data_IF_965341285595
#
_entry.id   IF_965341285595
#
_cell.length_a   1.000
_cell.length_b   1.000
_cell.length_c   1.000
_cell.angle_alpha   90.00
_cell.angle_beta   90.00
_cell.angle_gamma   90.00
#
_symmetry.space_group_name_H-M   'P 1'
#
loop_
_entity.id
_entity.type
_entity.pdbx_description
1 polymer ?
#
# COMPACT_ATOMS: atom_id res chain seq x y z
N UNK A 1 -59.73 22.55 -44.39
CA UNK A 1 -59.37 22.61 -42.81
C UNK A 1 -59.02 21.37 -42.37
N UNK A 2 -57.56 21.08 -42.29
CA UNK A 2 -57.10 19.80 -42.13
C UNK A 2 -56.68 20.36 -40.33
N UNK A 3 -56.95 19.19 -39.95
CA UNK A 3 -56.92 19.63 -38.13
C UNK A 3 -55.56 18.26 -38.19
N UNK A 4 -54.29 19.25 -37.78
CA UNK A 4 -52.97 18.42 -37.78
C UNK A 4 -52.71 17.85 -35.73
N UNK A 5 -53.54 16.87 -35.81
CA UNK A 5 -53.51 15.92 -34.80
C UNK A 5 -51.59 15.99 -34.14
N UNK A 6 -51.52 16.81 -32.95
CA UNK A 6 -50.13 16.15 -32.02
C UNK A 6 -50.14 15.58 -31.49
N UNK A 7 -49.64 14.15 -31.82
CA UNK A 7 -49.36 13.34 -30.62
C UNK A 7 -48.31 13.62 -29.88
N UNK A 8 -48.97 13.61 -28.59
CA UNK A 8 -48.59 13.56 -26.92
C UNK A 8 -47.69 12.75 -26.75
N UNK A 9 -46.56 12.86 -27.20
CA UNK A 9 -45.39 11.69 -26.73
C UNK A 9 -45.49 11.48 -25.30
N UNK A 10 -46.04 10.07 -24.47
CA UNK A 10 -46.59 10.08 -23.19
C UNK A 10 -44.93 9.84 -22.64
N UNK A 11 -44.09 10.64 -21.98
CA UNK A 11 -43.13 10.97 -21.12
C UNK A 11 -43.56 9.56 -19.87
N UNK A 12 -43.74 8.22 -19.88
CA UNK A 12 -43.66 7.66 -18.50
C UNK A 12 -42.69 7.76 -17.65
N UNK A 13 -43.12 8.83 -16.72
CA UNK A 13 -42.47 8.89 -15.88
C UNK A 13 -41.84 7.84 -14.82
N UNK A 14 -41.02 7.53 -14.56
CA UNK A 14 -40.09 6.24 -13.97
C UNK A 14 -41.08 6.19 -12.44
N UNK A 15 -41.44 5.30 -11.60
CA UNK A 15 -41.60 5.18 -10.58
C UNK A 15 -40.60 5.64 -9.81
N UNK A 16 -40.30 6.51 -8.24
CA UNK A 16 -39.25 7.03 -7.37
C UNK A 16 -38.31 5.50 -6.59
N UNK A 17 -38.91 5.10 -6.79
CA UNK A 17 -38.55 3.67 -6.47
C UNK A 17 -37.90 2.77 -7.25
N UNK A 18 -38.71 3.14 -8.78
CA UNK A 18 -37.29 2.10 -9.39
C UNK A 18 -36.21 3.41 -9.76
N UNK A 19 -36.16 4.21 -9.98
CA UNK A 19 -35.12 5.29 -9.60
C UNK A 19 -33.61 5.38 -9.40
N UNK A 20 -34.60 4.90 -7.54
CA UNK A 20 -33.78 4.92 -6.50
C UNK A 20 -32.75 3.42 -6.48
N UNK A 21 -33.69 2.42 -6.79
CA UNK A 21 -33.61 1.24 -6.96
C UNK A 21 -32.33 1.09 -7.88
N UNK A 22 -32.51 1.34 -9.16
CA UNK A 22 -31.46 1.77 -10.79
C UNK A 22 -29.79 2.40 -10.25
N UNK A 23 -30.33 3.33 -9.46
CA UNK A 23 -29.17 4.30 -8.96
C UNK A 23 -28.42 3.60 -7.56
N UNK A 24 -28.62 2.84 -6.87
CA UNK A 24 -28.03 1.64 -5.77
C UNK A 24 -27.35 0.82 -6.48
N UNK A 25 -28.29 -0.09 -7.90
CA UNK A 25 -27.49 -0.76 -8.49
C UNK A 25 -26.06 -0.34 -9.14
N UNK A 26 -26.27 1.15 -9.62
CA UNK A 26 -25.21 1.49 -10.52
C UNK A 26 -24.22 1.90 -9.24
N UNK A 27 -24.18 2.49 -8.25
CA UNK A 27 -23.85 2.57 -7.04
C UNK A 27 -22.95 1.60 -7.04
N UNK A 28 -23.50 0.15 -6.57
CA UNK A 28 -22.74 -1.16 -6.08
C UNK A 28 -22.11 -1.40 -7.19
N UNK A 29 -22.21 -1.61 -8.34
CA UNK A 29 -21.41 -1.92 -9.56
C UNK A 29 -20.12 -0.74 -9.42
N UNK A 30 -20.30 0.09 -9.30
CA UNK A 30 -19.15 1.09 -9.22
C UNK A 30 -18.30 1.31 -8.21
N UNK A 31 -18.79 0.69 -7.19
CA UNK A 31 -18.17 0.72 -5.61
C UNK A 31 -16.86 -0.66 -5.89
N UNK A 32 -17.97 -1.66 -6.34
CA UNK A 32 -16.89 -3.12 -6.64
C UNK A 32 -16.13 -3.01 -7.61
N UNK A 33 -16.04 -2.06 -8.87
CA UNK A 33 -15.54 -2.15 -9.86
C UNK A 33 -14.00 -1.39 -9.34
N UNK A 34 -14.19 0.19 -8.68
CA UNK A 34 -13.36 0.79 -7.91
C UNK A 34 -12.06 -0.15 -6.75
N UNK A 35 -12.95 -1.08 -6.03
CA UNK A 35 -12.52 -1.96 -5.14
C UNK A 35 -11.43 -2.73 -6.00
N UNK A 36 -12.19 -3.61 -7.13
CA UNK A 36 -11.64 -5.00 -7.81
C UNK A 36 -9.98 -4.00 -8.35
N UNK A 37 -10.09 -3.00 -9.18
CA UNK A 37 -9.61 -2.49 -10.37
C UNK A 37 -8.55 -1.12 -9.52
N UNK A 38 -8.99 -0.67 -9.17
CA UNK A 38 -8.41 0.98 -8.59
C UNK A 38 -7.43 1.23 -7.20
N UNK A 39 -8.42 0.89 -5.87
CA UNK A 39 -8.32 1.19 -4.81
C UNK A 39 -8.10 -0.25 -3.91
N UNK A 40 -7.69 -0.54 -3.22
CA UNK A 40 -7.76 -1.60 -2.06
C UNK A 40 -7.20 -0.94 -0.89
N UNK A 41 -8.00 -1.17 0.09
CA UNK A 41 -7.55 -0.65 1.96
C UNK A 41 -7.04 -2.28 2.79
N UNK A 42 -5.92 -1.85 2.77
CA UNK A 42 -5.11 -2.24 4.13
C UNK A 42 -4.96 -1.78 5.70
N UNK A 43 -4.44 -2.88 6.40
CA UNK A 43 -4.29 -2.99 7.70
C UNK A 43 -3.03 -3.02 7.85
N UNK A 44 -2.20 -1.99 8.80
CA UNK A 44 -1.42 -2.26 9.36
C UNK A 44 -0.67 -3.48 10.32
N UNK A 45 -0.36 -4.24 9.97
CA UNK A 45 0.04 -5.08 11.58
C UNK A 45 1.16 -5.26 12.34
N UNK A 46 2.01 -4.81 11.42
CA UNK A 46 3.57 -4.48 11.98
C UNK A 46 4.13 -3.31 12.08
N UNK A 47 5.35 -3.23 12.85
CA UNK A 47 6.05 -2.06 13.23
C UNK A 47 7.11 -1.85 12.38
N UNK A 48 7.04 -2.82 11.61
CA UNK A 48 8.45 -2.63 10.26
C UNK A 48 8.32 -1.06 9.58
N UNK A 49 7.09 -0.55 9.14
CA UNK A 49 7.50 0.85 8.56
C UNK A 49 7.14 1.77 9.79
N UNK A 50 7.39 1.54 10.62
CA UNK A 50 7.37 2.53 12.09
C UNK A 50 8.60 3.59 11.74
N UNK A 51 8.40 5.20 11.39
CA UNK A 51 7.74 6.16 12.08
C UNK A 51 6.63 6.07 10.95
N UNK A 52 6.51 5.94 9.67
CA UNK A 52 5.80 6.16 8.56
C UNK A 52 4.39 5.51 8.84
N UNK A 53 4.20 4.33 8.89
CA UNK A 53 3.06 3.98 9.07
C UNK A 53 3.05 3.01 10.64
N UNK A 54 2.47 3.18 11.54
CA UNK A 54 2.16 2.67 12.50
C UNK A 54 0.99 1.31 12.44
N UNK A 55 1.03 0.70 14.14
CA UNK A 55 0.21 -0.45 13.87
C UNK A 55 -0.91 0.05 14.12
N UNK A 56 -2.35 -0.39 13.65
CA UNK A 56 -3.28 0.44 13.51
C UNK A 56 -3.52 1.50 12.71
N UNK A 57 -3.09 1.70 11.84
CA UNK A 57 -2.98 2.68 10.33
C UNK A 57 -3.39 1.36 9.10
N UNK A 58 -4.64 2.20 8.57
CA UNK A 58 -5.56 1.46 7.79
C UNK A 58 -5.27 2.59 6.48
N UNK A 59 -4.56 1.89 5.45
CA UNK A 59 -4.12 2.52 4.36
C UNK A 59 -4.93 2.39 2.56
N UNK A 60 -4.76 2.98 2.07
CA UNK A 60 -4.88 3.03 0.79
C UNK A 60 -4.28 2.77 -0.28
N UNK A 61 -4.37 1.72 -1.14
CA UNK A 61 -3.28 1.14 -2.12
C UNK A 61 -3.85 1.72 -3.61
N UNK A 62 -3.02 2.18 -4.31
CA UNK A 62 -3.90 2.43 -5.78
C UNK A 62 -3.15 0.96 -6.39
N UNK A 63 -3.39 0.10 -6.95
CA UNK A 63 -3.54 -1.32 -7.97
C UNK A 63 -3.32 -0.62 -9.16
N UNK A 64 -3.87 0.25 -9.67
CA UNK A 64 -3.61 0.96 -10.79
C UNK A 64 -2.65 1.57 -11.58
N UNK A 65 -1.80 1.67 -10.63
CA UNK A 65 -0.56 3.26 -11.20
C UNK A 65 0.42 2.46 -11.49
N UNK A 66 0.33 0.72 -11.22
CA UNK A 66 1.68 0.02 -12.02
C UNK A 66 0.66 -0.68 -12.95
N UNK A 67 -0.03 -0.68 -13.67
CA UNK A 67 -1.03 -1.42 -14.39
C UNK A 67 -1.86 -2.31 -14.29
N UNK A 68 -3.03 -2.82 -15.12
CA UNK A 68 -4.26 -3.66 -15.23
C UNK A 68 -3.93 -4.81 -14.68
N UNK A 69 -3.67 -5.25 -13.52
CA UNK A 69 -3.79 -6.77 -13.28
C UNK A 69 -5.27 -7.50 -13.48
N UNK A 70 -5.85 -8.46 -13.63
CA UNK A 70 -6.79 -8.95 -13.46
C UNK A 70 -6.60 -10.16 -12.69
N UNK A 71 -7.56 -10.15 -12.14
CA UNK A 71 -8.10 -11.10 -10.67
C UNK A 71 -7.98 -12.54 -11.34
N UNK A 72 -7.02 -13.03 -10.61
CA UNK A 72 -6.70 -14.29 -10.61
C UNK A 72 -5.45 -14.93 -11.63
N UNK A 73 -5.43 -13.99 -12.57
CA UNK A 73 -4.23 -13.86 -13.86
C UNK A 73 -2.90 -13.25 -13.35
N UNK A 74 -1.65 -14.18 -12.72
CA UNK A 74 -1.02 -13.27 -12.33
C UNK A 74 0.14 -12.42 -13.88
N UNK A 75 -0.52 -11.67 -14.40
CA UNK A 75 -0.24 -10.97 -15.52
C UNK A 75 -0.81 -9.47 -15.44
N UNK A 76 0.31 -8.61 -15.76
CA UNK A 76 -0.22 -7.49 -16.28
C UNK A 76 -0.43 -7.31 -17.36
N UNK A 77 -1.82 -6.71 -17.67
CA UNK A 77 -2.69 -7.22 -19.27
C UNK A 77 -1.93 -5.45 -19.90
N UNK A 78 -1.64 -4.33 -18.63
CA UNK A 78 -1.33 -3.34 -19.47
C UNK A 78 -0.12 -2.70 -18.33
N UNK A 79 0.67 -2.59 -18.87
CA UNK A 79 2.20 -1.96 -17.82
C UNK A 79 1.50 -0.66 -17.75
N UNK A 80 1.82 0.25 -17.23
CA UNK A 80 1.42 1.74 -16.53
C UNK A 80 2.78 2.31 -16.44
N UNK A 81 3.25 1.55 -15.01
CA UNK A 81 4.63 2.76 -14.38
C UNK A 81 5.02 1.06 -13.59
N UNK A 82 6.36 1.30 -13.76
CA UNK A 82 7.59 0.41 -12.77
C UNK A 82 7.22 1.27 -11.69
N UNK A 83 7.15 0.56 -10.21
CA UNK A 83 7.92 1.26 -8.97
C UNK A 83 8.93 1.60 -9.10
N UNK A 84 9.26 2.80 -8.71
CA UNK A 84 10.47 3.55 -8.21
C UNK A 84 11.02 3.77 -7.05
N UNK A 85 12.50 3.85 -6.84
CA UNK A 85 12.89 4.28 -5.56
C UNK A 85 12.06 5.03 -4.58
N UNK A 86 11.51 4.81 -3.32
CA UNK A 86 11.30 5.52 -2.82
C UNK A 86 9.41 4.88 -2.20
N UNK A 87 9.39 4.46 -3.74
CA UNK A 87 7.75 4.26 -3.63
C UNK A 87 7.47 3.16 -1.99
N UNK A 88 6.10 3.41 -1.83
CA UNK A 88 5.73 2.33 -0.52
C UNK A 88 5.08 1.65 -1.16
N UNK A 89 5.32 0.01 -1.11
CA UNK A 89 4.56 -0.87 -1.99
C UNK A 89 4.17 -1.99 -1.15
N UNK A 90 2.84 -2.91 -1.81
CA UNK A 90 2.42 -4.14 -0.72
C UNK A 90 2.68 -4.67 -2.20
N UNK A 91 2.70 -5.70 -1.44
CA UNK A 91 3.10 -7.30 -2.56
C UNK A 91 3.24 -8.83 -1.53
N UNK A 92 3.06 -8.93 -2.84
CA UNK A 92 3.07 -11.03 -1.81
C UNK A 92 4.19 -11.72 -1.69
N UNK A 93 4.10 -11.97 0.05
CA UNK A 93 5.44 -12.39 0.22
C UNK A 93 6.25 -13.50 -0.42
N UNK A 94 7.48 -13.28 -0.49
CA UNK A 94 8.13 -14.28 -1.65
C UNK A 94 8.09 -15.62 -0.71
N UNK A 95 8.31 -15.75 0.78
CA UNK A 95 8.08 -17.45 0.94
C UNK A 95 6.85 -17.40 1.96
N UNK A 96 5.88 -16.49 1.50
CA UNK A 96 4.52 -17.16 1.97
C UNK A 96 2.78 -16.22 1.12
N UNK A 97 2.94 -16.57 -0.09
CA UNK A 97 2.03 -15.90 -0.55
C UNK A 97 0.43 -15.79 -0.70
N UNK A 98 0.44 -15.86 0.89
CA UNK A 98 -0.97 -15.94 1.28
C UNK A 98 -0.63 -14.73 2.52
N UNK A 99 0.12 -14.22 2.07
CA UNK A 99 0.94 -12.78 3.11
C UNK A 99 0.89 -11.55 2.59
N UNK A 100 0.53 -10.38 2.97
CA UNK A 100 0.99 -9.64 2.24
C UNK A 100 2.03 -8.50 3.43
N UNK A 101 2.85 -7.94 2.42
CA UNK A 101 3.80 -7.11 3.11
C UNK A 101 3.83 -5.87 2.53
N UNK A 102 4.63 -5.20 3.59
CA UNK A 102 4.29 -3.21 2.71
C UNK A 102 5.77 -3.22 3.22
N UNK A 103 6.55 -2.29 2.37
CA UNK A 103 7.92 -1.93 2.90
C UNK A 103 8.73 -0.67 1.15
N UNK A 104 9.29 -0.21 1.30
CA UNK A 104 9.37 0.93 0.81
C UNK A 104 10.80 0.57 -0.33
N UNK A 105 10.06 0.84 -1.23
CA UNK A 105 11.40 0.34 -2.67
C UNK A 105 12.81 0.92 -2.36
N UNK A 106 13.74 0.25 -2.26
CA UNK A 106 14.93 0.86 -2.27
C UNK A 106 16.05 1.05 -2.84
N UNK A 107 15.94 -0.33 -3.99
CA UNK A 107 16.73 -0.50 -5.28
C UNK A 107 15.42 -0.99 -6.23
N UNK A 108 15.79 -0.87 -7.90
CA UNK A 108 15.09 -1.39 -8.89
C UNK A 108 16.31 -1.93 -9.59
N UNK A 109 15.60 -2.73 -10.77
CA UNK A 109 16.24 -3.39 -11.50
C UNK A 109 17.53 -3.27 -12.52
N UNK A 110 19.08 -3.35 -11.76
CA UNK A 110 20.44 -3.02 -12.51
C UNK A 110 20.55 -1.96 -11.40
N UNK A 111 19.70 -2.15 -9.94
CA UNK A 111 20.93 -0.86 -9.08
C UNK A 111 21.54 -1.91 -8.24
N UNK A 112 22.83 -1.18 -7.45
CA UNK A 112 23.64 -2.04 -6.74
C UNK A 112 23.58 -1.75 -5.43
N UNK A 113 22.94 -2.24 -4.76
CA UNK A 113 22.47 -2.24 -3.04
C UNK A 113 23.23 -2.67 -2.01
N UNK A 114 23.94 -1.94 -0.98
CA UNK A 114 25.17 -2.38 -0.03
C UNK A 114 24.66 -1.50 1.15
N UNK A 115 24.63 -2.72 2.24
CA UNK A 115 24.16 -1.64 3.68
C UNK A 115 25.51 -1.83 4.63
N UNK A 116 26.31 -0.92 4.65
CA UNK A 116 27.45 -0.60 6.06
C UNK A 116 27.25 0.23 6.79
N UNK A 117 27.35 -0.64 7.88
CA UNK A 117 27.11 -0.25 9.47
C UNK A 117 26.02 0.86 9.59
N UNK A 118 24.84 0.06 9.07
CA UNK A 118 23.65 0.39 9.35
C UNK A 118 23.04 1.31 8.00
N UNK A 119 23.95 1.76 7.62
CA UNK A 119 24.09 2.97 6.07
C UNK A 119 23.37 2.30 4.58
N UNK A 120 22.45 2.83 4.15
CA UNK A 120 22.04 1.99 2.80
C UNK A 120 22.95 3.23 1.36
N UNK A 121 23.63 2.14 0.40
CA UNK A 121 24.04 2.73 -0.08
C UNK A 121 23.51 1.93 -1.27
N UNK A 122 22.57 2.97 -2.72
CA UNK A 122 23.02 2.49 -3.62
C UNK A 122 23.16 3.04 -4.83
N UNK A 123 23.88 2.72 -5.85
CA UNK A 123 24.74 2.62 -7.05
C UNK A 123 26.17 3.60 -6.13
N UNK A 124 26.64 3.63 -5.12
CA UNK A 124 27.52 4.21 -4.28
C UNK A 124 26.98 5.71 -3.55
N UNK A 125 25.95 5.61 -3.90
CA UNK A 125 25.10 6.77 -3.27
C UNK A 125 24.64 6.57 -1.64
N UNK A 126 24.63 7.23 -1.06
CA UNK A 126 24.10 7.24 0.52
C UNK A 126 22.80 7.71 0.57
N UNK A 127 21.60 6.70 0.51
CA UNK A 127 20.27 7.16 0.98
C UNK A 127 19.73 7.66 1.95
N UNK A 128 19.76 8.65 1.91
CA UNK A 128 19.08 9.62 3.25
C UNK A 128 17.84 9.94 3.05
N UNK A 129 16.80 10.15 4.55
CA UNK A 129 15.14 10.24 4.49
C UNK A 129 15.30 10.10 5.73
N UNK A 130 14.06 11.50 6.28
CA UNK A 130 13.62 11.30 7.63
C UNK A 130 12.83 10.19 8.29
N UNK A 131 12.61 9.30 7.18
CA UNK A 131 12.00 8.18 7.43
C UNK A 131 12.37 6.99 7.58
N UNK A 132 14.09 6.72 7.75
CA UNK A 132 14.74 5.90 8.47
C UNK A 132 15.02 5.78 9.69
N UNK A 133 14.61 5.05 10.40
CA UNK A 133 14.88 4.71 12.13
C UNK A 133 15.67 3.36 12.17
N UNK A 134 16.58 4.38 12.96
CA UNK A 134 17.60 2.67 13.77
C UNK A 134 17.50 3.28 14.80
N UNK A 135 16.58 2.17 15.78
CA UNK A 135 16.44 2.39 17.22
C UNK A 135 17.54 1.76 17.73
N UNK A 136 18.17 0.74 17.40
CA UNK A 136 19.17 -0.17 17.90
C UNK A 136 20.44 0.39 18.05
N UNK A 137 21.34 0.79 19.17
CA UNK A 137 22.41 1.36 19.10
C UNK A 137 23.59 0.14 18.78
N UNK A 138 23.18 -0.98 18.44
CA UNK A 138 24.23 -1.78 18.32
C UNK A 138 24.57 -2.37 16.69
N UNK A 139 25.62 -2.75 15.98
CA UNK A 139 25.52 -2.77 14.67
C UNK A 139 26.34 -4.06 14.80
N UNK A 140 25.53 -5.00 14.19
CA UNK A 140 25.74 -6.13 14.14
C UNK A 140 26.77 -6.53 12.90
N UNK A 141 27.91 -7.35 12.85
CA UNK A 141 28.61 -8.14 11.60
C UNK A 141 27.43 -8.31 10.42
N UNK A 142 28.28 -8.97 9.49
CA UNK A 142 27.36 -8.89 8.15
C UNK A 142 27.13 -10.97 8.09
N UNK A 143 28.23 -11.73 9.11
CA UNK A 143 28.77 -12.97 9.18
C UNK A 143 27.29 -13.60 9.98
N UNK A 144 27.05 -12.63 11.01
CA UNK A 144 26.17 -13.03 12.22
C UNK A 144 24.58 -12.80 11.52
N UNK A 145 24.34 -11.70 10.72
CA UNK A 145 23.30 -11.29 10.33
C UNK A 145 23.60 -10.18 9.23
N UNK A 146 22.40 -9.89 8.50
CA UNK A 146 22.37 -8.88 7.43
C UNK A 146 21.57 -7.56 7.82
N UNK A 147 21.44 -8.00 8.86
CA UNK A 147 20.68 -6.28 9.38
C UNK A 147 21.56 -5.31 9.06
N UNK A 148 22.75 -5.20 9.28
CA UNK A 148 23.37 -3.81 9.63
C UNK A 148 24.62 -3.85 8.50
N UNK A 149 24.84 -5.08 7.91
CA UNK A 149 26.09 -5.18 6.94
C UNK A 149 25.44 -6.38 5.84
N UNK A 150 25.25 -5.87 4.44
CA UNK A 150 25.03 -6.57 3.44
C UNK A 150 25.56 -6.19 2.32
N UNK A 151 25.38 -6.89 1.35
CA UNK A 151 25.58 -7.10 0.24
C UNK A 151 27.89 -6.64 0.03
N UNK A 152 27.78 -6.30 -1.56
CA UNK A 152 26.90 -5.54 -2.29
C UNK A 152 26.43 -6.45 -3.39
N UNK A 153 24.82 -6.26 -3.51
CA UNK A 153 24.06 -7.05 -4.08
C UNK A 153 23.41 -6.08 -5.50
N UNK A 154 23.57 -6.82 -6.61
CA UNK A 154 22.69 -6.40 -7.90
C UNK A 154 21.21 -6.34 -8.09
N UNK A 155 20.27 -5.96 -8.13
CA UNK A 155 18.75 -5.79 -7.72
C UNK A 155 18.84 -6.68 -9.87
N UNK A 156 18.03 -7.92 -9.90
CA UNK A 156 17.64 -8.98 -11.07
C UNK A 156 16.83 -8.09 -11.64
N UNK A 157 16.40 -8.22 -12.86
CA UNK A 157 15.56 -7.45 -13.74
C UNK A 157 14.40 -7.93 -13.35
N UNK A 158 13.12 -7.62 -13.66
CA UNK A 158 12.13 -7.25 -13.17
C UNK A 158 11.70 -7.87 -11.47
N UNK A 159 13.18 -7.40 -10.89
CA UNK A 159 13.03 -7.21 -9.46
C UNK A 159 13.05 -6.00 -8.42
N UNK A 160 12.56 -5.84 -7.28
CA UNK A 160 12.57 -4.79 -6.40
C UNK A 160 13.85 -5.03 -4.99
N UNK A 161 14.70 -4.69 -4.46
CA UNK A 161 15.19 -4.71 -3.40
C UNK A 161 14.22 -3.53 -2.04
N UNK A 162 13.55 -4.24 -1.45
CA UNK A 162 12.98 -3.99 -0.74
C UNK A 162 13.32 -3.51 1.16
N UNK A 163 13.17 -2.37 1.99
CA UNK A 163 13.09 -2.41 3.53
C UNK A 163 12.24 -2.01 3.98
N UNK A 164 11.78 -2.35 5.34
CA UNK A 164 11.55 -1.02 6.19
C UNK A 164 12.04 -0.04 6.86
N UNK A 165 11.09 0.96 7.12
CA UNK A 165 11.61 2.23 7.21
C UNK A 165 12.23 2.22 8.26
N UNK A 166 11.95 0.77 9.47
CA UNK A 166 12.05 1.05 10.98
C UNK A 166 13.61 -0.32 10.48
N UNK A 167 14.26 0.03 10.22
CA UNK A 167 15.76 -0.59 9.81
C UNK A 167 15.76 -1.60 10.62
N UNK A 168 15.89 -1.49 12.12
CA UNK A 168 16.46 -2.82 12.88
C UNK A 168 15.27 -3.44 13.27
N UNK A 169 14.14 -2.66 13.00
CA UNK A 169 12.86 -4.22 13.32
C UNK A 169 12.55 -4.47 11.88
N UNK A 170 13.04 -4.92 11.15
CA UNK A 170 12.44 -5.18 9.72
C UNK A 170 12.90 -6.37 8.96
N UNK A 171 11.94 -7.26 9.00
CA UNK A 171 12.47 -8.39 8.46
C UNK A 171 11.61 -8.13 6.62
N UNK A 172 13.27 -8.03 5.99
CA UNK A 172 13.35 -7.41 4.28
C UNK A 172 14.41 -7.86 3.34
N UNK A 173 14.47 -7.25 2.29
CA UNK A 173 15.28 -8.07 1.11
C UNK A 173 16.80 -7.92 1.70
N UNK A 174 16.69 -7.61 2.77
CA UNK A 174 18.15 -7.99 3.32
C UNK A 174 18.18 -9.39 3.61
N UNK A 175 17.20 -10.05 3.87
CA UNK A 175 17.17 -11.48 4.66
C UNK A 175 16.02 -12.17 3.53
N UNK A 176 15.85 -12.11 2.92
CA UNK A 176 14.64 -13.08 2.08
C UNK A 176 15.11 -13.07 0.62
N UNK A 177 15.94 -11.41 0.24
CA UNK A 177 16.22 -11.74 -1.12
C UNK A 177 15.42 -10.09 -1.93
N UNK A 178 14.79 -10.38 -3.14
CA UNK A 178 14.12 -9.90 -4.31
C UNK A 178 12.23 -10.17 -4.14
N UNK A 179 12.00 -9.29 -4.10
CA UNK A 179 10.16 -9.12 -4.66
C UNK A 179 10.51 -9.38 -6.36
N UNK A 180 9.80 -10.27 -6.92
CA UNK A 180 9.36 -10.16 -8.46
C UNK A 180 8.22 -8.58 -8.58
N UNK A 181 8.52 -7.78 -9.42
CA UNK A 181 7.43 -6.93 -9.96
C UNK A 181 5.92 -7.71 -10.51
N UNK A 182 5.58 -9.23 -10.75
CA UNK A 182 4.44 -9.66 -10.68
C UNK A 182 3.79 -9.71 -9.31
N UNK A 183 4.48 -9.54 -8.51
CA UNK A 183 3.75 -9.58 -6.82
C UNK A 183 3.33 -8.71 -6.10
N UNK A 184 3.65 -7.09 -6.69
CA UNK A 184 3.25 -5.82 -6.44
C UNK A 184 1.99 -5.90 -6.61
N UNK A 185 1.74 -5.62 -5.43
CA UNK A 185 -0.16 -5.20 -5.31
C UNK A 185 -0.22 -3.90 -5.90
N UNK A 186 0.61 -2.97 -5.36
CA UNK A 186 -0.20 -1.55 -5.79
C UNK A 186 1.30 -0.74 -4.77
N UNK A 187 1.03 0.69 -5.03
CA UNK A 187 1.71 1.73 -4.20
C UNK A 187 0.64 2.38 -3.39
N UNK A 188 1.35 2.11 -2.02
CA UNK A 188 0.60 2.91 -0.60
C UNK A 188 0.77 4.29 -1.26
N UNK A 189 -0.64 4.95 -0.74
CA UNK A 189 -0.80 6.43 -1.03
C UNK A 189 -1.10 7.71 0.05
N UNK A 190 -2.52 7.01 1.02
CA UNK A 190 -2.82 7.89 1.95
C UNK A 190 -2.98 6.93 2.95
N UNK A 191 -3.40 7.21 4.41
CA UNK A 191 -3.76 7.16 5.74
C UNK A 191 -4.96 7.49 5.80
N UNK A 192 -6.11 6.52 5.54
CA UNK A 192 -7.63 7.38 5.93
C UNK A 192 -8.04 7.11 6.90
N UNK A 193 -7.31 5.85 7.85
CA UNK A 193 -7.86 5.58 9.07
C UNK A 193 -6.99 5.20 9.94
N UNK A 194 -6.52 5.61 11.76
CA UNK A 194 -5.76 5.07 12.24
C UNK A 194 -6.19 5.08 13.71
N UNK A 195 -6.03 3.89 14.05
CA UNK A 195 -6.48 3.17 15.66
C UNK A 195 -5.51 2.99 16.81
N UNK A 196 -5.26 3.36 17.58
CA UNK A 196 -4.52 3.20 18.73
C UNK A 196 -5.28 1.93 19.60
N UNK A 197 -4.87 0.66 19.08
CA UNK A 197 -5.50 -0.76 20.12
C UNK A 197 -5.03 -0.94 21.49
N UNK A 198 -3.76 -0.09 21.43
CA UNK A 198 -3.17 -0.31 23.20
C UNK A 198 -4.26 0.73 24.27
N UNK A 199 -4.63 1.76 23.62
CA UNK A 199 -5.46 2.75 24.47
C UNK A 199 -6.77 2.35 24.50
N UNK A 200 -7.10 0.67 23.90
CA UNK A 200 -8.90 0.49 23.80
C UNK A 200 -9.12 -0.09 24.51
N UNK A 201 -9.85 0.61 25.58
CA UNK A 201 -10.48 -0.43 26.72
C UNK A 201 -11.98 -0.33 26.30
N UNK A 202 -13.01 -1.11 26.10
CA UNK A 202 -13.99 -1.20 25.77
C UNK A 202 -15.08 -1.32 27.04
N UNK A 203 -15.29 -0.03 27.09
CA UNK A 203 -16.64 -0.07 28.51
C UNK A 203 -17.53 0.60 27.79
N UNK A 204 -18.93 0.36 27.63
CA UNK A 204 -20.27 0.78 27.00
C UNK A 204 -20.39 2.19 27.77
N UNK A 205 -20.01 2.76 29.10
CA UNK A 205 -20.21 4.20 29.49
C UNK A 205 -19.49 4.97 29.54
N UNK A 206 -18.63 4.80 28.23
CA UNK A 206 -17.47 5.66 28.10
C UNK A 206 -17.20 5.92 26.52
N UNK A 207 -18.42 6.14 25.49
CA UNK A 207 -18.48 6.98 24.18
C UNK A 207 -17.26 7.86 23.85
N UNK A 208 -17.23 8.80 24.71
CA UNK A 208 -15.70 9.78 24.81
C UNK A 208 -15.14 9.58 25.08
N UNK A 209 -13.93 7.94 25.24
CA UNK A 209 -12.62 7.53 25.01
C UNK A 209 -12.67 6.65 23.77
N UNK A 210 -13.67 6.56 22.81
CA UNK A 210 -13.16 5.88 21.93
C UNK A 210 -13.07 6.50 20.86
N UNK A 211 -13.48 8.21 20.85
CA UNK A 211 -12.73 8.77 19.62
C UNK A 211 -10.98 9.56 20.35
N UNK A 212 -10.68 9.20 21.44
CA UNK A 212 -9.21 9.25 21.60
C UNK A 212 -8.30 8.03 21.25
N UNK A 213 -9.02 7.08 21.00
CA UNK A 213 -8.24 5.76 20.23
C UNK A 213 -8.10 6.16 19.06
N UNK A 214 -8.34 7.02 18.42
CA UNK A 214 -8.69 7.87 17.02
C UNK A 214 -7.35 8.50 17.09
N UNK A 215 -6.19 8.48 16.01
CA UNK A 215 -5.00 8.75 15.76
C UNK A 215 -5.29 9.94 15.05
N UNK A 216 -5.95 11.60 15.19
CA UNK A 216 -6.86 12.28 14.01
C UNK A 216 -5.60 12.88 13.34
N UNK A 217 -4.23 13.17 14.11
CA UNK A 217 -2.97 13.73 13.31
C UNK A 217 -2.49 12.94 11.77
N UNK A 218 -3.12 11.43 12.07
CA UNK A 218 -2.66 10.65 10.93
C UNK A 218 -3.81 10.37 9.84
N UNK A 219 -5.05 10.87 9.79
CA UNK A 219 -6.16 11.13 8.78
C UNK A 219 -5.75 11.81 7.60
N UNK A 220 -5.52 11.42 6.48
CA UNK A 220 -5.33 12.35 5.60
C UNK A 220 -3.42 12.57 4.95
N UNK A 221 -2.69 11.88 5.77
CA UNK A 221 -1.74 12.42 5.36
C UNK A 221 -0.96 11.29 4.28
N UNK A 222 -0.67 11.83 3.65
CA UNK A 222 -0.26 11.05 2.13
C UNK A 222 1.02 10.26 2.41
N UNK A 223 1.33 9.70 1.55
CA UNK A 223 2.50 8.60 1.77
C UNK A 223 3.46 8.82 0.30
N UNK A 224 4.63 9.28 0.92
CA UNK A 224 5.66 9.92 0.02
C UNK A 224 7.33 8.97 -0.02
#
# INVERSE_FOLDING_TARGET
>A
MKSTSIASKDIQTKSRLRENIEAIGVAIILALFIRTFIVQAFKIPSGSMKETLQIGDHILVNKFIYGVKLPYLQSTLIPIKNPSTGDIVVFEFPEDKDKDFIKRVVGVAGDVVEVRNKQVWVNGALQQGSFIVNSDPHVFPGNLQPRDNFGPTTVPEHSLFVMGDNRDHSYDSRYWGFVNLKAVKGKAFIIYWSWDKDNFVFEWEKLGKILKCIRWERLGNILK
#
